data_IF_770628435288
#
_entry.id   IF_770628435288
#
_cell.length_a   1.000
_cell.length_b   1.000
_cell.length_c   1.000
_cell.angle_alpha   90.00
_cell.angle_beta   90.00
_cell.angle_gamma   90.00
#
_symmetry.space_group_name_H-M   'P 1'
#
loop_
_entity.id
_entity.type
_entity.pdbx_description
1 polymer ?
#
# COMPACT_ATOMS: atom_id res chain seq x y z
N UNK A 1 18.38 -6.58 -17.57
CA UNK A 1 18.06 -5.52 -17.86
C UNK A 1 18.73 -4.01 -17.35
N UNK A 2 18.75 -3.49 -18.29
CA UNK A 2 19.49 -1.93 -17.74
C UNK A 2 18.54 -1.64 -17.21
N UNK A 3 19.44 -0.51 -15.95
CA UNK A 3 18.97 0.22 -15.19
C UNK A 3 17.58 0.80 -15.24
N UNK A 4 17.49 1.58 -16.16
CA UNK A 4 16.12 2.28 -16.98
C UNK A 4 15.17 1.87 -16.41
N UNK A 5 14.92 0.16 -16.98
CA UNK A 5 13.89 -0.84 -17.21
C UNK A 5 13.30 -0.83 -16.08
N UNK A 6 14.55 -1.59 -14.90
CA UNK A 6 14.27 -1.57 -13.44
C UNK A 6 12.79 -0.62 -12.99
N UNK A 7 13.23 0.93 -13.18
CA UNK A 7 12.51 1.47 -12.26
C UNK A 7 10.88 1.75 -13.86
N UNK A 8 11.01 1.40 -14.50
CA UNK A 8 9.68 1.52 -15.44
C UNK A 8 8.27 0.03 -14.64
N UNK A 9 9.65 -0.90 -14.56
CA UNK A 9 8.98 -1.99 -14.15
C UNK A 9 8.42 -1.71 -12.70
N UNK A 10 8.89 -1.34 -12.21
CA UNK A 10 8.41 -1.01 -10.39
C UNK A 10 7.68 -0.04 -10.60
N UNK A 11 7.14 1.42 -11.45
CA UNK A 11 6.37 2.47 -11.14
C UNK A 11 4.58 1.70 -12.00
N UNK A 12 4.96 0.53 -12.90
CA UNK A 12 3.76 0.04 -13.34
C UNK A 12 2.68 0.22 -12.23
N UNK A 13 1.81 0.72 -12.93
CA UNK A 13 0.43 0.64 -12.22
C UNK A 13 -0.39 -0.73 -11.69
N UNK A 14 -0.99 -1.25 -10.41
CA UNK A 14 -1.34 -2.20 -10.27
C UNK A 14 -2.05 -2.80 -10.79
N UNK A 15 -2.65 -3.92 -10.96
CA UNK A 15 -4.01 -4.36 -11.40
C UNK A 15 -5.41 -4.03 -10.47
N UNK A 16 -6.47 -4.04 -10.48
CA UNK A 16 -7.47 -3.62 -9.91
C UNK A 16 -7.67 -4.58 -8.34
N UNK A 17 -7.27 -5.84 -8.77
CA UNK A 17 -7.38 -6.99 -8.02
C UNK A 17 -6.04 -7.14 -6.79
N UNK A 18 -4.94 -5.97 -7.15
CA UNK A 18 -3.68 -5.95 -7.01
C UNK A 18 -3.77 -4.77 -5.40
N UNK A 19 -5.39 -4.02 -5.76
CA UNK A 19 -5.47 -2.76 -4.62
C UNK A 19 -6.30 -3.16 -3.91
N UNK A 20 -6.03 -2.75 -2.55
CA UNK A 20 -7.09 -2.75 -1.32
C UNK A 20 -7.91 -1.23 -1.68
N UNK A 21 -8.53 -1.13 -0.68
CA UNK A 21 -9.91 -0.22 -0.41
C UNK A 21 -10.12 -0.06 1.23
N UNK A 22 -10.04 0.69 2.01
CA UNK A 22 -10.53 0.82 3.47
C UNK A 22 -11.21 2.51 3.33
N UNK A 23 -12.42 2.09 4.11
CA UNK A 23 -13.59 3.38 4.59
C UNK A 23 -12.01 4.76 4.94
N UNK A 24 -12.08 6.00 4.69
CA UNK A 24 -11.27 6.89 5.09
C UNK A 24 -12.81 8.09 5.35
N UNK A 25 -12.08 8.41 7.09
CA UNK A 25 -13.63 9.98 7.68
C UNK A 25 -14.40 9.06 7.54
N UNK A 26 -15.39 9.72 7.84
CA UNK A 26 -17.02 9.98 8.33
C UNK A 26 -17.66 9.82 6.81
N UNK A 27 -19.26 9.41 7.12
CA UNK A 27 -20.22 9.17 6.25
C UNK A 27 -20.25 10.63 5.76
N UNK A 28 -20.48 10.90 4.09
CA UNK A 28 -21.31 12.63 4.03
C UNK A 28 -22.82 12.08 4.06
N UNK A 29 -23.38 12.53 4.77
CA UNK A 29 -24.75 12.52 5.25
C UNK A 29 -25.53 13.53 4.55
N UNK A 30 -25.21 14.61 4.10
CA UNK A 30 -25.71 15.65 2.81
C UNK A 30 -25.72 15.12 1.57
N UNK A 31 -25.32 14.53 1.12
CA UNK A 31 -25.81 13.70 -0.31
C UNK A 31 -26.81 12.48 -0.22
N UNK A 32 -27.40 12.80 -1.23
CA UNK A 32 -28.17 11.54 -1.13
C UNK A 32 -28.45 10.40 -2.55
N UNK A 33 -27.69 9.43 -2.50
CA UNK A 33 -27.50 8.74 -1.23
C UNK A 33 -26.36 9.35 -0.44
N UNK A 34 -26.35 9.26 1.05
CA UNK A 34 -24.94 9.08 1.86
C UNK A 34 -23.92 8.65 1.23
N UNK A 35 -22.60 9.09 0.97
CA UNK A 35 -21.73 8.75 0.42
C UNK A 35 -19.98 8.59 1.55
N UNK A 36 -19.33 7.87 0.97
CA UNK A 36 -18.58 7.46 1.81
C UNK A 36 -17.22 7.53 1.21
N UNK A 37 -15.64 8.03 1.93
CA UNK A 37 -14.45 8.05 1.25
C UNK A 37 -13.97 6.74 1.42
N UNK A 38 -13.16 6.43 0.03
CA UNK A 38 -12.02 4.67 0.09
C UNK A 38 -10.72 5.24 -0.17
N UNK A 39 -10.27 5.33 0.95
CA UNK A 39 -8.26 5.01 0.58
C UNK A 39 -8.20 4.11 -0.33
N UNK A 40 -7.60 4.22 -1.26
CA UNK A 40 -6.82 2.93 -2.16
C UNK A 40 -5.61 2.60 -1.86
N UNK A 41 -5.05 1.31 -1.00
CA UNK A 41 -3.53 0.76 -1.13
C UNK A 41 -3.30 0.02 -1.46
N UNK A 42 -1.93 -0.28 -2.27
CA UNK A 42 -1.53 -1.50 -2.80
C UNK A 42 -1.53 -2.67 -1.30
N UNK A 43 -1.63 -3.57 -1.77
CA UNK A 43 -1.39 -4.91 -0.79
C UNK A 43 0.33 -5.05 -0.86
N UNK A 44 0.18 -5.44 0.51
CA UNK A 44 1.79 -5.59 0.65
C UNK A 44 2.37 -6.95 -0.01
N UNK A 45 1.81 -8.24 -0.43
CA UNK A 45 1.57 -8.60 -1.40
C UNK A 45 1.99 -8.84 -2.45
N UNK A 46 1.33 -7.70 -3.43
CA UNK A 46 1.31 -7.48 -4.17
C UNK A 46 2.73 -6.79 -4.66
N UNK A 47 3.33 -5.71 -3.85
CA UNK A 47 4.71 -5.67 -3.77
C UNK A 47 5.63 -6.81 -3.54
N UNK A 48 5.64 -7.69 -3.38
CA UNK A 48 6.56 -8.48 -3.34
C UNK A 48 6.39 -9.05 -4.57
N UNK A 49 4.81 -9.82 -4.85
CA UNK A 49 5.08 -10.42 -6.23
C UNK A 49 5.53 -9.06 -7.58
N UNK A 50 5.61 -8.10 -7.36
CA UNK A 50 6.45 -7.15 -8.11
C UNK A 50 7.28 -7.23 -8.05
N UNK A 51 8.18 -7.49 -6.79
CA UNK A 51 9.88 -7.41 -6.54
C UNK A 51 10.41 -9.06 -6.88
N UNK A 52 9.42 -10.26 -6.53
CA UNK A 52 10.04 -11.16 -7.58
C UNK A 52 9.63 -11.18 -9.06
N UNK A 53 8.78 -10.71 -9.17
CA UNK A 53 8.81 -10.43 -11.47
C UNK A 53 9.86 -9.63 -11.55
N UNK A 54 10.41 -8.27 -11.07
CA UNK A 54 11.61 -7.67 -11.72
C UNK A 54 12.69 -7.90 -11.28
N UNK A 55 13.20 -8.07 -10.44
CA UNK A 55 14.26 -8.83 -9.69
C UNK A 55 14.52 -10.66 -9.29
N UNK A 56 13.30 -11.17 -9.12
CA UNK A 56 14.01 -12.64 -8.78
C UNK A 56 13.64 -12.83 -7.64
N UNK A 57 12.83 -13.68 -6.71
CA UNK A 57 12.41 -13.92 -5.37
C UNK A 57 14.09 -13.88 -4.37
N UNK A 58 15.08 -14.19 -4.91
CA UNK A 58 16.55 -14.35 -4.31
C UNK A 58 17.25 -13.26 -4.66
N UNK A 59 16.74 -12.16 -5.26
CA UNK A 59 17.59 -10.67 -5.70
C UNK A 59 16.90 -9.58 -5.12
N UNK A 60 15.83 -9.36 -3.76
CA UNK A 60 15.79 -8.26 -3.10
C UNK A 60 15.58 -9.05 -1.54
N UNK A 61 15.82 -8.32 -0.92
CA UNK A 61 15.88 -8.73 0.46
C UNK A 61 15.35 -7.14 1.30
N UNK A 62 14.65 -7.45 3.02
CA UNK A 62 14.13 -6.61 3.58
C UNK A 62 14.74 -6.53 5.32
N UNK A 63 15.60 -5.57 5.80
CA UNK A 63 15.45 -5.78 6.95
C UNK A 63 14.92 -4.68 7.95
N UNK A 64 14.28 -4.96 8.94
CA UNK A 64 13.63 -4.36 9.81
C UNK A 64 14.24 -4.23 11.52
N UNK A 65 14.21 -2.89 11.78
CA UNK A 65 15.29 -2.59 13.14
C UNK A 65 13.94 -1.58 13.82
N UNK A 66 13.69 -1.74 15.13
CA UNK A 66 12.61 -0.73 16.04
C UNK A 66 13.73 0.49 16.40
N UNK A 67 12.82 1.49 16.11
CA UNK A 67 13.38 2.96 16.22
C UNK A 67 12.31 3.64 16.93
N UNK A 68 12.82 3.96 17.89
CA UNK A 68 11.65 4.37 19.27
C UNK A 68 10.09 3.77 19.51
N UNK A 69 9.23 4.04 18.91
CA UNK A 69 8.29 3.47 18.99
C UNK A 69 7.64 3.27 17.73
N UNK A 70 8.07 3.14 16.50
CA UNK A 70 8.31 2.88 15.02
C UNK A 70 9.37 1.82 14.60
N UNK A 71 9.11 1.78 13.08
CA UNK A 71 9.85 0.89 12.50
C UNK A 71 10.24 1.40 11.33
N UNK A 72 11.85 0.69 11.24
CA UNK A 72 12.19 1.23 9.61
C UNK A 72 12.51 -0.26 8.71
N UNK A 73 11.89 0.48 7.74
CA UNK A 73 12.70 -1.03 6.85
C UNK A 73 13.72 -0.10 6.16
N UNK A 74 14.61 -1.21 5.89
CA UNK A 74 15.34 -1.41 4.59
C UNK A 74 15.01 -2.45 3.38
N UNK A 75 14.90 -2.10 2.62
CA UNK A 75 14.16 -2.48 1.19
C UNK A 75 15.50 -2.71 0.35
N UNK A 76 16.34 -3.62 0.02
CA UNK A 76 17.61 -3.61 -1.04
C UNK A 76 16.97 -4.88 -2.08
N UNK A 77 17.70 -4.37 -2.86
CA UNK A 77 17.46 -4.86 -4.29
C UNK A 77 18.65 -4.79 -5.24
N UNK A 78 19.05 -6.13 -5.86
CA UNK A 78 19.83 -6.07 -6.76
C UNK A 78 19.71 -6.10 -8.24
N UNK A 79 20.61 -5.08 -8.64
CA UNK A 79 20.61 -4.50 -9.64
C UNK A 79 21.78 -5.32 -10.68
N UNK A 80 21.68 -5.25 -12.29
CA UNK A 80 22.67 -5.84 -12.95
C UNK A 80 23.06 -3.69 -13.95
N UNK A 81 24.16 -3.75 -13.82
CA UNK A 81 24.55 -2.46 -14.54
C UNK A 81 26.00 -2.63 -14.93
N UNK A 82 26.30 -2.31 -16.26
CA UNK A 82 27.55 -2.52 -17.11
C UNK A 82 28.06 -4.21 -16.49
N UNK A 83 27.22 -5.32 -16.75
CA UNK A 83 27.88 -6.48 -16.42
C UNK A 83 27.96 -6.49 -14.97
N UNK A 84 27.88 -6.21 -13.95
CA UNK A 84 27.71 -6.03 -12.60
C UNK A 84 26.82 -6.06 -11.93
N UNK A 85 26.57 -6.99 -10.87
CA UNK A 85 25.83 -6.48 -9.90
C UNK A 85 25.88 -5.89 -8.46
N UNK A 86 25.24 -5.12 -8.55
CA UNK A 86 25.30 -4.32 -7.17
C UNK A 86 23.78 -4.66 -6.43
N UNK A 87 23.73 -4.03 -4.69
CA UNK A 87 23.32 -4.17 -3.95
C UNK A 87 22.25 -2.43 -4.01
N UNK A 88 21.58 -2.00 -4.20
CA UNK A 88 20.67 -0.69 -3.84
C UNK A 88 19.44 -0.92 -2.31
N UNK A 89 20.02 -0.24 -1.63
CA UNK A 89 19.24 0.13 -0.81
C UNK A 89 18.40 1.02 0.14
N UNK A 90 17.25 1.34 0.44
CA UNK A 90 16.64 2.54 0.57
C UNK A 90 16.11 2.49 2.07
N UNK A 91 15.57 3.66 2.66
CA UNK A 91 14.90 2.79 4.14
C UNK A 91 13.75 4.44 4.21
N UNK A 92 12.53 3.59 4.55
CA UNK A 92 11.39 4.52 5.15
C UNK A 92 11.17 3.84 6.48
N UNK A 93 10.35 4.39 7.12
CA UNK A 93 9.67 4.19 8.69
C UNK A 93 8.19 4.19 8.78
N UNK A 94 7.79 4.11 9.74
CA UNK A 94 6.28 4.08 9.97
C UNK A 94 6.41 3.49 11.67
N UNK A 95 5.50 4.48 12.32
CA UNK A 95 5.15 4.24 13.94
C UNK A 95 4.53 3.25 14.12
N UNK A 96 4.57 2.27 14.98
CA UNK A 96 3.97 1.28 15.49
C UNK A 96 2.20 1.54 15.42
N UNK A 97 1.65 0.36 14.77
CA UNK A 97 0.45 0.80 14.22
C UNK A 97 -0.35 0.12 15.63
N UNK A 98 -1.92 1.24 16.21
CA UNK A 98 -2.50 0.94 17.25
C UNK A 98 -3.49 -0.04 17.22
N UNK A 99 -4.21 -0.93 15.78
CA UNK A 99 -4.59 -1.97 15.83
C UNK A 99 -3.96 -3.28 15.67
N UNK A 100 -2.69 -3.74 15.20
CA UNK A 100 -1.77 -4.81 14.94
C UNK A 100 -0.54 -4.44 15.55
N UNK A 101 -0.17 -3.53 16.22
CA UNK A 101 0.93 -3.07 16.85
C UNK A 101 2.45 -3.29 15.96
N UNK A 102 2.97 -4.18 16.20
CA UNK A 102 4.16 -5.00 15.55
C UNK A 102 4.22 -5.05 14.32
N UNK A 103 2.63 -6.31 14.17
CA UNK A 103 2.77 -6.51 12.10
C UNK A 103 2.37 -5.20 11.65
N UNK A 104 1.70 -4.48 11.96
CA UNK A 104 1.09 -3.28 11.09
C UNK A 104 2.35 -2.44 11.38
N UNK A 105 3.25 -1.84 11.66
CA UNK A 105 4.43 -0.69 11.92
C UNK A 105 5.59 -1.90 10.83
N UNK A 106 5.46 -2.91 10.89
CA UNK A 106 6.48 -3.55 9.75
C UNK A 106 6.01 -3.53 8.98
N UNK A 107 4.35 -3.95 8.23
CA UNK A 107 3.84 -3.90 6.96
C UNK A 107 3.57 -2.06 6.00
N UNK A 108 3.14 -1.68 7.18
CA UNK A 108 3.69 -0.42 6.90
C UNK A 108 4.69 0.41 6.18
N UNK A 109 5.69 0.22 7.41
CA UNK A 109 7.17 0.68 7.06
C UNK A 109 7.72 -0.07 5.66
N UNK A 110 7.15 -1.57 5.22
CA UNK A 110 7.76 -1.79 4.09
C UNK A 110 6.98 -1.06 2.72
N UNK A 111 5.41 -0.89 3.04
CA UNK A 111 4.82 -0.01 1.68
C UNK A 111 5.61 1.15 1.59
N UNK A 112 5.59 1.80 2.51
CA UNK A 112 6.51 2.87 2.56
C UNK A 112 7.96 3.49 1.70
N UNK A 113 8.57 2.09 2.16
CA UNK A 113 10.25 2.37 1.59
C UNK A 113 9.84 1.99 0.03
N UNK A 114 8.73 0.89 -0.38
CA UNK A 114 8.70 0.40 -1.75
C UNK A 114 7.66 1.75 -2.46
N UNK A 115 6.86 2.51 -2.27
CA UNK A 115 6.35 3.59 -2.60
C UNK A 115 7.18 4.67 -2.76
N UNK A 116 7.85 5.84 -1.49
CA UNK A 116 8.70 6.77 -1.41
C UNK A 116 10.15 6.41 -2.15
N UNK A 117 10.81 5.20 -1.40
CA UNK A 117 11.85 4.59 -2.20
C UNK A 117 11.70 3.88 -3.73
N UNK A 118 11.31 3.60 -3.78
CA UNK A 118 11.15 2.80 -5.40
C UNK A 118 10.10 3.12 -6.27
N UNK A 119 9.25 3.77 -5.64
CA UNK A 119 8.13 4.32 -6.59
C UNK A 119 6.92 3.47 -6.98
N UNK A 120 6.78 2.33 -6.45
CA UNK A 120 5.71 1.42 -6.55
C UNK A 120 4.72 2.08 -5.67
N UNK A 121 3.54 1.69 -6.91
CA UNK A 121 2.04 2.86 -6.35
C UNK A 121 2.50 4.00 -5.84
N UNK A 122 3.22 4.76 -6.07
CA UNK A 122 3.67 6.08 -5.97
C UNK A 122 1.83 7.07 -6.23
N UNK A 123 2.18 6.41 -7.96
CA UNK A 123 0.85 7.34 -8.14
C UNK A 123 -0.49 7.49 -7.96
N UNK A 124 -1.08 6.36 -6.73
CA UNK A 124 -2.31 6.59 -6.10
C UNK A 124 -2.18 7.68 -4.59
N UNK A 125 -1.41 8.54 -4.66
CA UNK A 125 -1.45 9.62 -3.99
C UNK A 125 -1.56 10.97 -4.61
N UNK A 126 -1.80 10.46 -6.40
CA UNK A 126 -2.48 11.55 -7.42
C UNK A 126 -3.15 11.19 -7.95
N UNK A 127 -3.93 10.46 -7.62
CA UNK A 127 -5.29 10.05 -8.21
C UNK A 127 -6.69 10.41 -7.17
N UNK A 128 -7.40 10.95 -8.03
CA UNK A 128 -8.85 11.22 -7.18
C UNK A 128 -9.28 10.80 -6.19
N UNK A 129 -10.26 11.25 -5.28
CA UNK A 129 -10.45 10.50 -4.11
C UNK A 129 -11.76 9.63 -4.57
N UNK A 130 -11.65 8.41 -4.26
CA UNK A 130 -13.06 7.99 -4.39
C UNK A 130 -14.01 7.80 -3.26
N UNK A 131 -14.65 7.81 -4.11
CA UNK A 131 -16.32 7.80 -3.14
C UNK A 131 -17.10 6.92 -3.28
N UNK A 132 -17.83 6.13 -2.61
CA UNK A 132 -18.92 5.30 -2.49
C UNK A 132 -20.57 5.49 -1.91
N UNK A 133 -21.06 5.29 -2.82
CA UNK A 133 -22.68 5.24 -2.13
C UNK A 133 -22.54 4.81 -1.21
N UNK A 134 -23.63 4.84 -0.13
CA UNK A 134 -23.90 3.99 1.39
C UNK A 134 -25.08 4.01 1.43
N UNK A 135 -25.81 2.59 1.85
CA UNK A 135 -27.03 2.48 1.87
C UNK A 135 -26.93 1.81 3.33
N UNK A 136 -28.46 1.73 3.59
CA UNK A 136 -29.03 1.14 4.84
C UNK A 136 -29.44 -0.33 5.11
N UNK A 137 -28.91 -0.92 4.49
CA UNK A 137 -29.71 -2.77 4.26
C UNK A 137 -28.39 -3.40 3.39
N UNK A 138 -28.33 -4.56 3.49
CA UNK A 138 -27.04 -4.85 2.89
C UNK A 138 -27.88 -5.54 1.26
N UNK A 139 -26.78 -5.16 0.22
CA UNK A 139 -27.24 -5.77 -0.98
C UNK A 139 -26.25 -7.05 -1.26
N UNK A 140 -26.06 -7.90 -2.46
CA UNK A 140 -25.02 -8.81 -3.09
C UNK A 140 -24.20 -8.33 -3.14
N UNK A 141 -22.77 -8.57 -2.59
CA UNK A 141 -21.72 -8.50 -2.57
C UNK A 141 -20.72 -6.99 -1.19
N UNK A 142 -22.16 -6.26 -1.02
CA UNK A 142 -21.71 -5.55 -0.30
C UNK A 142 -20.64 -5.55 0.95
N UNK A 143 -20.12 -4.18 1.27
CA UNK A 143 -19.25 -4.34 2.75
C UNK A 143 -20.15 -4.09 3.48
N UNK A 144 -19.52 -4.31 4.89
CA UNK A 144 -20.05 -3.40 6.40
C UNK A 144 -19.18 -2.43 6.60
N UNK A 145 -20.03 -1.28 7.03
CA UNK A 145 -19.36 0.26 7.52
C UNK A 145 -20.01 0.57 9.08
N UNK A 146 -19.11 0.47 10.02
CA UNK A 146 -20.08 0.96 11.54
C UNK A 146 -19.32 2.55 11.54
N UNK A 147 -20.12 3.22 11.71
CA UNK A 147 -19.95 4.62 11.67
C UNK A 147 -19.44 5.15 13.46
N UNK A 148 -19.04 5.90 13.85
CA UNK A 148 -18.78 6.37 15.18
C UNK A 148 -20.14 6.73 16.02
N UNK A 149 -21.02 6.56 15.46
CA UNK A 149 -22.10 6.81 16.14
C UNK A 149 -22.78 5.32 16.94
N UNK A 150 -22.46 4.14 15.97
CA UNK A 150 -22.52 3.13 15.87
C UNK A 150 -23.68 2.46 14.75
N UNK A 151 -24.02 3.50 14.08
CA UNK A 151 -24.79 3.12 12.60
C UNK A 151 -24.16 2.42 11.62
N UNK A 152 -24.63 1.21 11.43
CA UNK A 152 -23.98 0.37 10.31
C UNK A 152 -24.63 0.58 8.87
N UNK A 153 -23.61 0.62 7.93
CA UNK A 153 -23.59 0.98 6.75
C UNK A 153 -23.09 0.05 5.83
N UNK A 154 -23.61 0.14 4.27
CA UNK A 154 -23.19 -0.98 3.09
C UNK A 154 -23.15 -0.27 2.09
N UNK A 155 -21.68 -1.00 1.86
CA UNK A 155 -21.15 0.20 0.72
C UNK A 155 -20.56 -0.94 -0.90
#
# INVERSE_FOLDING_TARGET
METKNYEQALKKEFLPNELGYKPQGKPITFKNPPQLQLLVYVDARAIQDRLDSVFGAFNWQTAYRKEGEGFICTLSVQVQKDGKYEWISKEDGSPESDVEGYKGGISTAFKRVASAGFGMGRYLYESDNIYVDLFDSPVKGSKQYKDTSGKVWYY
#
